data_IF_381680627667
#
_entry.id   IF_381680627667
#
_cell.length_a   1.000
_cell.length_b   1.000
_cell.length_c   1.000
_cell.angle_alpha   90.00
_cell.angle_beta   90.00
_cell.angle_gamma   90.00
#
_symmetry.space_group_name_H-M   'P 1'
#
loop_
_entity.id
_entity.type
_entity.pdbx_description
1 polymer ?
#
# COMPACT_ATOMS: atom_id res chain seq x y z
N UNK A 1 -14.92 17.46 -16.94
CA UNK A 1 -15.18 16.96 -15.18
C UNK A 1 -14.50 17.13 -14.41
N UNK A 2 -14.95 17.21 -13.61
CA UNK A 2 -14.59 17.42 -12.06
C UNK A 2 -14.55 16.28 -10.75
N UNK A 3 -13.54 15.35 -10.54
CA UNK A 3 -13.03 14.19 -9.42
C UNK A 3 -13.64 15.05 -8.30
N UNK A 4 -13.65 14.29 -7.04
CA UNK A 4 -13.67 14.49 -5.87
C UNK A 4 -12.92 13.66 -5.41
N UNK A 5 -11.94 12.95 -4.75
CA UNK A 5 -11.15 11.93 -4.29
C UNK A 5 -11.14 12.10 -2.75
N UNK A 6 -11.50 11.06 -2.03
CA UNK A 6 -11.65 10.96 -0.65
C UNK A 6 -10.39 9.71 -0.53
N UNK A 7 -9.71 10.30 0.69
CA UNK A 7 -8.50 9.49 1.22
C UNK A 7 -7.36 10.30 -0.09
N UNK A 8 -5.86 10.67 1.21
CA UNK A 8 -4.64 11.46 -0.01
C UNK A 8 -3.76 10.56 0.35
N UNK A 9 -3.73 9.10 0.95
CA UNK A 9 -2.89 8.51 0.99
C UNK A 9 -2.17 7.87 -0.55
N UNK A 10 -1.56 7.11 -0.84
CA UNK A 10 -0.66 6.58 -2.14
C UNK A 10 -2.08 6.00 -3.55
N UNK A 11 -3.27 5.96 -3.70
CA UNK A 11 -3.99 5.76 -4.14
C UNK A 11 -4.60 6.78 -4.43
N UNK A 12 -4.84 7.78 -3.87
CA UNK A 12 -5.91 8.82 -3.81
C UNK A 12 -4.97 10.03 -4.65
N UNK A 13 -3.74 9.95 -4.26
CA UNK A 13 -3.31 11.20 -4.38
C UNK A 13 -2.30 11.00 -5.92
N UNK A 14 -1.77 9.75 -6.03
CA UNK A 14 -1.33 9.26 -7.65
C UNK A 14 -2.50 9.33 -8.52
N UNK A 15 -3.87 9.39 -8.18
CA UNK A 15 -5.37 8.77 -8.85
C UNK A 15 -5.06 10.84 -9.30
N UNK A 16 -5.01 11.42 -8.26
CA UNK A 16 -5.45 12.87 -8.66
C UNK A 16 -4.22 13.71 -9.82
N UNK A 17 -3.34 13.34 -9.33
CA UNK A 17 -2.16 12.90 -10.77
C UNK A 17 -2.04 12.56 -12.17
N UNK A 18 -2.82 11.58 -11.98
CA UNK A 18 -2.85 11.23 -13.42
C UNK A 18 -4.26 11.77 -14.19
N UNK A 19 -5.13 11.72 -12.91
CA UNK A 19 -6.42 12.78 -13.78
C UNK A 19 -6.02 14.16 -14.06
N UNK A 20 -4.85 14.61 -13.33
CA UNK A 20 -4.36 16.41 -13.99
C UNK A 20 -3.77 16.17 -15.22
N UNK A 21 -3.03 15.03 -15.38
CA UNK A 21 -2.26 14.07 -16.72
C UNK A 21 -3.29 14.15 -18.19
N UNK A 22 -4.22 13.49 -17.65
CA UNK A 22 -5.63 13.32 -18.57
C UNK A 22 -6.59 14.45 -18.70
N UNK A 23 -5.97 15.90 -18.09
CA UNK A 23 -6.80 17.13 -18.45
C UNK A 23 -7.98 17.19 -17.55
N UNK A 24 -8.45 16.03 -16.50
CA UNK A 24 -9.50 16.10 -15.82
C UNK A 24 -9.55 17.13 -14.55
N UNK A 25 -10.21 17.68 -14.08
CA UNK A 25 -9.69 18.56 -12.14
C UNK A 25 -9.93 17.51 -11.18
N UNK A 26 -9.31 17.78 -10.61
CA UNK A 26 -9.16 16.61 -9.05
C UNK A 26 -8.99 17.36 -8.09
N UNK A 27 -10.09 17.23 -6.96
CA UNK A 27 -9.24 17.51 -5.45
C UNK A 27 -9.12 16.57 -4.62
N UNK A 28 -8.34 16.63 -3.79
CA UNK A 28 -8.00 15.41 -2.99
C UNK A 28 -8.87 15.80 -1.43
N UNK A 29 -9.46 14.98 -0.72
CA UNK A 29 -10.06 15.10 0.87
C UNK A 29 -9.45 14.06 1.54
N UNK A 30 -8.76 14.54 2.39
CA UNK A 30 -8.04 13.87 3.53
C UNK A 30 -8.17 13.64 5.07
N UNK A 31 -8.47 12.46 5.45
CA UNK A 31 -9.25 12.36 6.99
C UNK A 31 -8.60 13.09 8.19
N UNK A 32 -6.96 12.76 7.86
CA UNK A 32 -5.93 12.60 8.84
C UNK A 32 -5.45 14.59 8.60
N UNK A 33 -5.07 15.35 9.97
CA UNK A 33 -5.22 16.56 9.92
C UNK A 33 -3.44 16.65 9.10
N UNK A 34 -2.53 15.88 10.01
CA UNK A 34 -1.23 15.28 9.57
C UNK A 34 -0.88 14.87 7.85
N UNK A 35 -2.21 14.21 7.37
CA UNK A 35 -2.56 13.84 6.08
C UNK A 35 -1.23 12.61 6.22
N UNK A 36 -1.53 12.32 7.29
CA UNK A 36 -0.31 10.79 7.49
C UNK A 36 0.93 10.34 7.87
N UNK A 37 1.00 11.69 8.21
CA UNK A 37 2.99 11.67 8.47
C UNK A 37 3.26 10.98 9.58
N UNK A 38 2.55 10.70 10.49
CA UNK A 38 2.44 9.58 11.56
C UNK A 38 2.57 8.07 11.72
N UNK A 39 1.84 7.91 10.42
CA UNK A 39 2.05 6.41 9.47
C UNK A 39 3.45 5.75 9.59
N UNK A 40 3.91 5.00 10.78
CA UNK A 40 4.58 4.26 11.48
C UNK A 40 5.77 3.37 10.41
N UNK A 41 4.95 2.53 9.73
CA UNK A 41 5.37 1.36 8.55
C UNK A 41 5.97 1.52 7.90
N UNK A 42 6.93 1.01 7.46
CA UNK A 42 7.80 1.23 5.72
C UNK A 42 7.00 0.31 4.91
N UNK A 43 8.02 0.38 3.78
CA UNK A 43 7.14 -0.55 2.87
C UNK A 43 8.04 -0.38 1.56
N UNK A 44 7.93 -1.21 0.12
CA UNK A 44 8.65 -1.18 -0.73
C UNK A 44 7.42 -1.24 -1.77
N UNK A 45 7.58 -0.24 -2.75
CA UNK A 45 7.04 0.36 -4.33
C UNK A 45 7.89 -0.68 -5.24
N UNK A 46 7.47 -2.04 -5.65
CA UNK A 46 7.83 -2.62 -6.96
C UNK A 46 8.26 -1.95 -8.05
N UNK A 47 8.89 -3.21 -8.92
CA UNK A 47 8.70 -2.70 -10.32
C UNK A 47 7.28 -2.01 -10.97
N UNK A 48 6.79 -3.03 -10.98
CA UNK A 48 4.79 -2.29 -11.68
C UNK A 48 4.54 -1.05 -10.83
N UNK A 49 4.54 -1.16 -9.80
CA UNK A 49 4.57 0.65 -9.25
C UNK A 49 4.96 1.42 -9.35
N UNK A 50 6.58 1.04 -9.62
CA UNK A 50 7.34 2.37 -10.20
C UNK A 50 7.63 2.56 -11.36
N UNK A 51 6.79 1.37 -12.20
CA UNK A 51 6.19 1.74 -13.66
C UNK A 51 4.86 2.58 -14.02
N UNK A 52 3.99 2.51 -12.92
CA UNK A 52 3.20 3.41 -12.79
C UNK A 52 3.11 4.68 -12.60
N UNK A 53 4.12 4.75 -11.69
CA UNK A 53 4.45 6.33 -11.55
C UNK A 53 5.18 7.31 -12.64
N UNK A 54 6.27 6.06 -13.05
CA UNK A 54 6.66 6.94 -14.60
C UNK A 54 5.69 7.33 -15.25
N UNK A 55 4.35 6.43 -15.69
CA UNK A 55 3.66 6.73 -16.45
C UNK A 55 2.90 8.08 -16.53
N UNK A 56 3.20 8.73 -15.32
CA UNK A 56 2.67 10.27 -15.33
C UNK A 56 3.63 11.04 -15.00
N UNK A 57 4.89 10.47 -15.17
CA UNK A 57 5.77 11.49 -14.21
C UNK A 57 6.35 11.94 -13.07
N UNK A 58 5.51 10.80 -12.33
CA UNK A 58 5.69 11.04 -10.98
C UNK A 58 6.74 9.96 -9.82
N UNK A 59 7.69 9.50 -10.47
CA UNK A 59 8.62 8.92 -10.41
C UNK A 59 9.52 9.38 -9.27
N UNK A 60 10.00 10.33 -9.82
CA UNK A 60 11.23 11.39 -9.37
C UNK A 60 10.87 11.59 -7.53
N UNK A 61 10.06 12.07 -7.14
CA UNK A 61 10.18 12.30 -5.60
C UNK A 61 10.23 11.62 -4.70
N UNK A 62 9.46 10.13 -5.59
CA UNK A 62 9.44 8.94 -5.03
C UNK A 62 11.27 8.12 -4.58
N UNK A 63 11.57 8.42 -5.52
CA UNK A 63 13.02 8.04 -6.09
C UNK A 63 14.03 9.32 -4.90
N UNK A 64 13.72 10.16 -4.73
CA UNK A 64 14.48 11.18 -3.50
C UNK A 64 14.77 10.88 -2.31
N UNK A 65 13.73 10.39 -1.93
CA UNK A 65 13.13 10.11 -0.61
C UNK A 65 13.04 8.27 -0.08
N UNK A 66 14.20 7.88 -1.01
CA UNK A 66 13.77 6.18 -0.69
C UNK A 66 15.04 5.33 -1.67
N UNK A 67 15.64 4.15 -1.01
CA UNK A 67 16.72 3.47 -1.04
C UNK A 67 15.87 2.16 -2.32
N UNK A 68 17.18 1.83 -2.89
CA UNK A 68 16.95 0.78 -4.10
C UNK A 68 16.85 -0.37 -3.03
N UNK A 69 16.19 -1.53 -3.52
CA UNK A 69 15.82 -2.76 -3.19
C UNK A 69 17.08 -3.77 -4.16
N UNK A 70 17.21 -4.36 -3.64
CA UNK A 70 18.05 -4.90 -4.70
C UNK A 70 17.85 -6.53 -4.68
N UNK A 71 17.35 -7.62 -4.09
CA UNK A 71 16.87 -8.21 -3.51
C UNK A 71 16.29 -8.77 -2.03
N UNK A 72 15.76 -10.26 -2.15
CA UNK A 72 15.69 -11.02 -0.81
C UNK A 72 16.65 -12.20 -0.72
N UNK A 73 16.55 -12.33 0.77
CA UNK A 73 17.46 -13.69 0.90
C UNK A 73 16.03 -14.32 2.13
N UNK A 74 15.80 -15.59 1.73
CA UNK A 74 15.02 -16.06 2.97
C UNK A 74 15.68 -17.02 3.61
N UNK A 75 15.67 -17.18 5.05
CA UNK A 75 16.47 -17.73 5.91
C UNK A 75 15.53 -18.22 6.51
N UNK A 76 15.62 -19.82 6.90
CA UNK A 76 15.40 -21.11 7.64
C UNK A 76 15.84 -21.31 9.42
N UNK A 77 14.64 -21.66 10.75
CA UNK A 77 15.09 -21.44 11.58
C UNK A 77 16.47 -21.50 11.61
N UNK A 78 17.02 -22.38 11.44
CA UNK A 78 18.25 -22.95 11.57
C UNK A 78 19.61 -22.39 11.17
N UNK A 79 19.08 -20.82 10.69
CA UNK A 79 19.91 -19.92 9.78
C UNK A 79 20.18 -20.14 8.31
N UNK A 80 19.94 -20.87 7.78
CA UNK A 80 20.11 -21.32 6.46
C UNK A 80 20.07 -20.71 5.63
N UNK A 81 20.04 -20.35 4.33
CA UNK A 81 19.56 -19.89 3.24
C UNK A 81 18.83 -20.58 2.37
N UNK A 82 17.91 -20.97 2.05
CA UNK A 82 17.08 -21.61 0.94
C UNK A 82 16.34 -20.74 -0.58
N UNK A 83 16.64 -19.58 -0.28
CA UNK A 83 16.21 -18.80 -1.34
C UNK A 83 16.96 -17.67 -1.29
N UNK A 84 17.48 -17.12 -2.89
CA UNK A 84 17.73 -15.89 -2.83
C UNK A 84 17.19 -15.21 -4.16
N UNK A 85 16.84 -14.26 -4.36
CA UNK A 85 15.91 -13.46 -5.49
C UNK A 85 16.63 -12.48 -5.82
N UNK A 86 16.87 -12.00 -6.73
CA UNK A 86 17.56 -10.74 -7.14
C UNK A 86 16.38 -9.88 -7.68
N UNK A 87 16.06 -8.72 -7.24
CA UNK A 87 15.39 -7.82 -8.03
C UNK A 87 15.94 -6.84 -9.19
N UNK A 88 16.93 -7.04 -9.97
CA UNK A 88 17.05 -6.58 -10.86
C UNK A 88 16.57 -7.40 -12.28
N UNK A 89 15.94 -7.00 -12.68
CA UNK A 89 14.93 -7.40 -14.07
C UNK A 89 15.70 -6.10 -15.20
N UNK A 90 15.85 -7.10 -15.90
CA UNK A 90 16.28 -5.82 -17.37
C UNK A 90 15.39 -5.49 -17.46
N UNK A 91 15.39 -4.31 -18.02
CA UNK A 91 14.67 -3.01 -18.83
C UNK A 91 13.41 -2.70 -17.74
N UNK A 92 13.50 -2.30 -16.43
CA UNK A 92 12.46 -2.49 -15.31
C UNK A 92 13.63 -1.38 -14.01
N UNK A 93 12.53 -0.41 -14.42
CA UNK A 93 12.89 -0.16 -12.64
C UNK A 93 12.62 -0.63 -11.49
N UNK A 94 14.15 -0.77 -10.90
CA UNK A 94 13.90 -1.14 -9.36
C UNK A 94 13.19 -0.88 -8.49
N UNK A 95 12.91 -1.52 -7.25
CA UNK A 95 11.87 -1.41 -6.48
C UNK A 95 12.60 -0.57 -5.23
N UNK A 96 11.51 0.12 -4.75
CA UNK A 96 12.08 1.32 -3.95
C UNK A 96 11.64 1.37 -2.10
N UNK A 97 12.34 1.35 -1.37
CA UNK A 97 12.39 1.47 -0.22
C UNK A 97 12.11 2.80 0.55
N UNK A 98 10.84 2.78 1.61
CA UNK A 98 11.16 4.41 1.98
C UNK A 98 9.79 4.28 2.94
N UNK A 99 10.10 5.17 4.06
CA UNK A 99 8.77 4.95 5.39
C UNK A 99 7.44 5.29 4.51
N UNK A 100 6.33 4.48 4.70
CA UNK A 100 4.71 5.39 4.26
C UNK A 100 4.75 6.63 4.44
N UNK A 101 5.21 7.45 6.00
CA UNK A 101 5.09 9.16 6.30
C UNK A 101 6.05 8.99 5.15
N UNK A 102 6.82 9.29 5.22
CA UNK A 102 7.94 9.76 3.64
C UNK A 102 7.27 9.90 2.30
N UNK A 103 6.59 9.11 2.24
CA UNK A 103 5.81 8.37 0.42
C UNK A 103 4.34 9.71 0.52
N UNK A 104 3.54 9.37 1.69
CA UNK A 104 2.64 10.06 1.33
C UNK A 104 2.80 11.91 1.70
N UNK A 105 3.86 12.02 2.57
CA UNK A 105 4.66 13.76 2.16
C UNK A 105 4.97 13.97 0.37
N UNK A 106 5.83 13.37 0.28
CA UNK A 106 6.14 13.16 -1.28
C UNK A 106 5.23 13.47 -2.36
N UNK A 107 4.35 12.35 -2.10
CA UNK A 107 2.94 12.65 -2.87
C UNK A 107 2.29 13.55 -2.72
N UNK A 108 1.73 14.01 -1.85
CA UNK A 108 1.33 15.19 -1.25
C UNK A 108 1.83 16.38 -1.75
N UNK A 109 3.38 16.27 -1.62
CA UNK A 109 3.89 17.96 -1.58
C UNK A 109 3.75 18.12 -3.79
N UNK A 110 3.92 16.73 -4.60
CA UNK A 110 3.97 16.62 -5.57
C UNK A 110 2.76 17.19 -6.12
N UNK A 111 1.73 16.38 -5.99
CA UNK A 111 0.20 16.88 -6.16
C UNK A 111 -0.14 18.39 -5.81
N UNK A 112 -0.11 18.61 -5.03
CA UNK A 112 0.41 20.12 -4.57
C UNK A 112 1.36 21.19 -6.10
N UNK A 113 2.23 20.57 -6.15
CA UNK A 113 3.27 21.72 -6.74
C UNK A 113 2.47 21.40 -8.14
N UNK A 114 1.71 20.90 -8.44
CA UNK A 114 0.72 20.20 -9.61
C UNK A 114 -0.05 20.78 -10.06
N UNK A 115 -0.31 22.14 -8.46
CA UNK A 115 -2.07 22.60 -8.49
C UNK A 115 -2.91 21.92 -8.67
N UNK A 116 -2.86 20.89 -7.99
CA UNK A 116 -3.56 19.78 -7.21
C UNK A 116 -4.57 20.56 -5.69
N UNK A 117 -5.49 20.52 -5.41
CA UNK A 117 -5.85 20.62 -4.21
C UNK A 117 -5.83 19.76 -3.31
N UNK A 118 -5.15 19.90 -2.16
CA UNK A 118 -5.26 18.67 -0.66
C UNK A 118 -5.64 19.18 0.16
N UNK A 119 -6.75 18.95 0.78
CA UNK A 119 -7.42 19.35 1.76
C UNK A 119 -7.31 18.43 3.04
N UNK A 120 -7.04 18.61 3.68
CA UNK A 120 -6.79 17.64 4.96
C UNK A 120 -8.15 18.09 6.23
N UNK A 121 -8.21 16.86 7.10
CA UNK A 121 -8.96 17.14 8.36
C UNK A 121 -10.67 16.71 8.07
N UNK A 122 -10.66 16.19 6.64
CA UNK A 122 -12.03 15.89 5.75
C UNK A 122 -12.60 14.51 5.72
N UNK A 123 -12.87 14.55 7.05
CA UNK A 123 -13.26 13.15 7.15
C UNK A 123 -14.67 12.87 6.31
N UNK A 124 -14.84 11.65 5.80
CA UNK A 124 -16.33 11.46 5.10
C UNK A 124 -17.22 11.11 5.57
N UNK A 125 -18.31 11.38 5.79
CA UNK A 125 -19.46 11.37 6.37
C UNK A 125 -21.02 10.29 5.82
N UNK A 126 -20.99 10.96 4.76
CA UNK A 126 -21.63 10.80 3.88
C UNK A 126 -21.82 11.18 2.22
N UNK A 127 -22.18 10.33 1.64
CA UNK A 127 -22.43 10.96 -0.57
C UNK A 127 -23.50 10.77 -0.52
N UNK A 128 -23.23 11.56 -1.61
CA UNK A 128 -24.44 11.34 -2.88
C UNK A 128 -24.04 12.00 -4.28
N UNK A 129 -24.64 11.46 -5.48
CA UNK A 129 -24.15 11.78 -6.94
C UNK A 129 -24.10 13.31 -6.70
N UNK A 130 -23.07 13.97 -7.11
CA UNK A 130 -22.11 15.16 -7.27
C UNK A 130 -21.52 15.75 -6.21
N UNK A 131 -22.00 15.35 -4.69
CA UNK A 131 -22.03 15.85 -3.34
C UNK A 131 -21.10 15.08 -2.29
N UNK A 132 -19.96 15.49 -1.67
CA UNK A 132 -19.09 14.78 -0.28
C UNK A 132 -19.38 15.59 0.41
N UNK A 133 -20.22 14.78 2.01
CA UNK A 133 -20.12 15.69 3.45
C UNK A 133 -18.87 15.04 4.04
N UNK A 134 -18.22 16.41 5.00
CA UNK A 134 -17.50 15.84 6.05
C UNK A 134 -17.79 15.99 6.72
N UNK A 135 -17.05 15.61 8.35
CA UNK A 135 -17.13 15.67 9.34
C UNK A 135 -17.70 17.13 10.46
N UNK A 136 -16.57 18.14 9.78
CA UNK A 136 -16.25 19.58 9.85
C UNK A 136 -17.79 20.00 9.32
N UNK A 137 -18.75 19.67 8.45
CA UNK A 137 -19.54 19.79 7.86
C UNK A 137 -19.70 20.65 6.76
N UNK A 138 -18.69 20.75 5.73
CA UNK A 138 -17.81 21.20 4.82
C UNK A 138 -18.27 20.18 4.46
N UNK A 139 -18.68 20.81 2.68
CA UNK A 139 -19.01 20.00 1.11
C UNK A 139 -18.07 19.94 0.28
N UNK A 140 -17.68 19.19 -0.44
CA UNK A 140 -16.86 19.23 -2.15
C UNK A 140 -18.02 18.83 -3.13
N UNK A 141 -18.12 19.01 -4.17
CA UNK A 141 -18.70 19.14 -5.41
C UNK A 141 -18.26 18.51 -6.27
N UNK A 142 -18.61 17.94 -7.32
CA UNK A 142 -17.97 17.30 -8.39
C UNK A 142 -18.68 16.23 -9.63
N UNK A 143 -18.52 15.97 -10.37
CA UNK A 143 -19.45 15.17 -11.17
C UNK A 143 -19.49 13.61 -11.43
N UNK A 144 -18.17 13.47 -10.62
CA UNK A 144 -17.51 12.34 -9.93
C UNK A 144 -16.65 12.08 -8.25
N UNK A 145 -17.26 11.25 -7.88
CA UNK A 145 -16.76 10.85 -6.67
C UNK A 145 -15.51 9.61 -6.69
N UNK A 146 -14.53 9.74 -5.93
CA UNK A 146 -13.53 8.22 -6.24
C UNK A 146 -13.20 8.35 -4.66
N UNK A 147 -13.57 6.93 -4.48
CA UNK A 147 -12.94 6.36 -2.95
C UNK A 147 -11.93 5.80 -3.07
N UNK A 148 -10.85 6.66 -2.00
CA UNK A 148 -9.25 6.04 -1.96
C UNK A 148 -8.91 6.31 -0.39
N UNK A 149 -10.25 5.81 0.03
CA UNK A 149 -10.32 5.57 1.81
C UNK A 149 -10.17 4.46 2.43
N UNK A 150 -9.15 3.62 1.87
CA UNK A 150 -8.63 2.43 2.24
C UNK A 150 -9.46 1.40 2.49
N UNK A 151 -8.48 0.37 3.99
CA UNK A 151 -9.83 -0.42 4.09
C UNK A 151 -10.72 -0.11 4.79
N UNK A 152 -10.65 0.55 4.85
CA UNK A 152 -11.92 0.71 6.10
C UNK A 152 -12.81 1.69 5.23
N UNK A 153 -12.77 1.56 3.70
CA UNK A 153 -13.95 2.56 2.92
C UNK A 153 -15.65 2.84 3.05
N UNK A 154 -15.28 4.54 3.53
CA UNK A 154 -16.90 4.98 3.24
C UNK A 154 -17.51 4.75 2.18
N UNK A 155 -16.89 5.42 1.34
CA UNK A 155 -17.46 4.97 0.05
C UNK A 155 -17.79 4.05 -0.50
N UNK A 156 -16.86 2.83 -0.40
CA UNK A 156 -17.48 1.29 -0.80
C UNK A 156 -18.54 0.96 0.10
N UNK A 157 -19.18 1.64 1.69
CA UNK A 157 -20.12 1.10 2.15
C UNK A 157 -21.41 1.59 1.60
N UNK A 158 -21.28 2.86 0.73
CA UNK A 158 -22.41 3.92 0.24
C UNK A 158 -22.19 3.24 -1.60
N UNK A 159 -21.60 2.53 -2.16
CA UNK A 159 -21.67 2.12 -3.54
C UNK A 159 -22.62 0.49 -2.91
N UNK A 160 -22.20 -0.24 -2.03
CA UNK A 160 -22.95 -1.19 -1.47
C UNK A 160 -22.50 -1.57 -0.11
N UNK A 161 -23.92 -1.32 0.46
CA UNK A 161 -24.45 -1.72 1.53
C UNK A 161 -24.41 -2.69 2.40
N UNK A 162 -24.36 -4.18 1.33
CA UNK A 162 -24.02 -5.30 1.82
C UNK A 162 -23.02 -5.81 1.26
N UNK A 163 -21.83 -4.55 1.11
CA UNK A 163 -20.78 -5.25 0.94
C UNK A 163 -19.86 -5.95 2.21
N UNK A 164 -19.02 -7.22 2.63
CA UNK A 164 -18.44 -7.68 3.66
C UNK A 164 -17.82 -6.61 4.21
N UNK A 165 -17.63 -6.64 5.40
CA UNK A 165 -16.80 -6.02 6.29
C UNK A 165 -15.06 -6.34 5.74
N UNK A 166 -13.89 -5.98 6.01
CA UNK A 166 -12.72 -6.10 6.05
C UNK A 166 -12.51 -7.57 7.32
N UNK A 167 -11.63 -8.51 6.73
CA UNK A 167 -11.45 -9.79 7.49
C UNK A 167 -10.36 -9.52 8.26
N UNK A 168 -10.38 -10.03 9.53
CA UNK A 168 -8.77 -10.12 10.14
C UNK A 168 -8.29 -11.19 9.62
N UNK A 169 -7.00 -11.33 9.07
CA UNK A 169 -5.98 -12.14 8.58
C UNK A 169 -5.58 -13.21 9.81
N UNK A 170 -6.09 -12.61 10.90
CA UNK A 170 -4.75 -13.89 12.09
C UNK A 170 -3.94 -13.10 12.26
N UNK A 171 -3.20 -12.26 11.68
CA UNK A 171 -2.00 -11.40 12.18
C UNK A 171 -1.81 -10.47 12.93
N UNK A 172 -0.54 -10.28 13.61
CA UNK A 172 -0.21 -8.71 13.99
C UNK A 172 1.08 -8.69 13.03
N UNK A 173 1.30 -7.31 12.57
CA UNK A 173 2.52 -6.68 12.78
C UNK A 173 3.18 -5.57 12.83
N UNK A 174 4.38 -5.91 13.83
CA UNK A 174 5.17 -5.29 14.02
C UNK A 174 6.21 -4.66 13.33
N UNK A 175 6.13 -2.66 13.38
CA UNK A 175 7.23 -2.40 12.77
C UNK A 175 8.21 -1.74 13.28
N UNK A 176 9.44 -1.36 13.12
CA UNK A 176 10.54 -1.03 14.13
C UNK A 176 11.74 -0.54 13.20
N UNK A 177 12.57 0.24 14.03
CA UNK A 177 13.35 1.18 13.50
C UNK A 177 15.01 1.19 13.89
N UNK A 178 15.65 0.66 14.05
CA UNK A 178 16.97 1.32 14.55
C UNK A 178 18.20 1.87 13.53
N UNK A 179 19.31 2.45 14.88
CA UNK A 179 20.04 2.95 14.10
C UNK A 179 21.43 2.67 14.52
N UNK A 180 21.45 1.23 15.20
CA UNK A 180 22.14 0.39 16.08
C UNK A 180 23.29 -0.19 15.00
N UNK A 181 24.53 -0.14 14.60
CA UNK A 181 25.34 -0.79 13.70
C UNK A 181 25.92 -1.74 13.92
N UNK A 182 26.05 -2.47 15.31
CA UNK A 182 26.60 -3.49 15.68
C UNK A 182 25.79 -4.93 15.56
N UNK A 183 24.49 -4.48 14.59
CA UNK A 183 23.62 -5.54 14.22
C UNK A 183 23.63 -6.19 12.93
N UNK A 184 23.67 -7.30 13.02
CA UNK A 184 23.64 -8.26 11.24
C UNK A 184 23.12 -6.90 10.34
N UNK A 185 24.05 -5.87 9.49
CA UNK A 185 23.16 -5.00 8.08
C UNK A 185 22.79 -6.25 6.74
N UNK A 186 22.10 -5.62 6.32
CA UNK A 186 21.78 -6.37 5.20
C UNK A 186 21.43 -4.86 3.92
N UNK A 187 22.52 -4.36 3.89
CA UNK A 187 22.23 -2.72 2.74
C UNK A 187 21.30 -3.70 1.44
N UNK A 188 20.24 -2.65 1.58
CA UNK A 188 19.36 -3.01 0.46
C UNK A 188 18.77 -4.48 -0.03
N UNK A 189 19.38 -5.27 0.90
CA UNK A 189 19.07 -6.86 0.79
C UNK A 189 17.81 -7.05 1.66
N UNK A 190 16.79 -7.66 1.35
CA UNK A 190 15.76 -8.13 2.35
C UNK A 190 15.97 -9.23 3.10
N UNK A 191 16.64 -9.65 4.18
CA UNK A 191 16.38 -10.87 4.80
C UNK A 191 15.27 -11.20 5.35
N UNK A 192 14.68 -12.09 4.97
CA UNK A 192 13.34 -12.59 5.34
C UNK A 192 13.40 -14.09 5.92
N UNK A 193 13.26 -14.02 7.51
CA UNK A 193 13.55 -15.14 8.49
C UNK A 193 11.54 -15.95 8.46
N UNK A 194 12.09 -17.29 8.24
CA UNK A 194 10.97 -17.80 8.83
C UNK A 194 11.20 -18.36 9.91
N UNK A 195 10.54 -18.07 11.24
CA UNK A 195 10.82 -18.53 12.31
C UNK A 195 9.98 -19.74 12.77
N UNK A 196 9.88 -20.56 13.56
CA UNK A 196 8.89 -21.62 14.30
C UNK A 196 7.42 -21.45 13.98
N UNK A 197 7.22 -19.91 14.87
CA UNK A 197 5.80 -19.25 15.27
C UNK A 197 6.01 -17.81 14.41
N UNK A 198 6.87 -17.23 13.71
CA UNK A 198 6.53 -16.16 13.39
C UNK A 198 7.26 -15.86 12.28
N UNK A 199 7.06 -14.89 11.46
CA UNK A 199 8.31 -14.11 10.10
C UNK A 199 8.62 -12.93 11.08
N UNK A 200 9.89 -13.04 10.38
CA UNK A 200 10.41 -11.69 10.35
C UNK A 200 11.19 -11.46 9.12
N UNK A 201 11.18 -10.00 8.79
CA UNK A 201 12.07 -9.74 7.53
C UNK A 201 12.57 -8.13 8.06
N UNK A 202 13.73 -8.01 7.76
CA UNK A 202 14.83 -6.48 8.08
C UNK A 202 15.58 -6.25 6.48
N UNK A 203 15.82 -5.11 6.52
CA UNK A 203 16.73 -4.98 5.63
C UNK A 203 17.31 -2.97 6.33
N UNK A 204 18.81 -2.87 5.73
CA UNK A 204 19.67 -2.02 6.36
C UNK A 204 19.51 -0.81 5.07
N UNK A 205 19.33 0.22 5.06
CA UNK A 205 19.55 1.24 4.52
C UNK A 205 21.29 1.73 4.19
N UNK A 206 21.51 2.51 3.23
CA UNK A 206 22.56 2.80 2.99
C UNK A 206 23.58 3.57 4.35
N UNK A 207 22.92 4.50 4.73
CA UNK A 207 23.83 5.14 5.98
C UNK A 207 23.22 4.09 7.30
N UNK A 208 23.08 3.01 7.14
CA UNK A 208 23.49 1.57 8.28
C UNK A 208 22.12 1.50 9.20
N UNK A 209 21.12 2.68 9.04
CA UNK A 209 19.88 2.46 9.95
C UNK A 209 18.62 0.80 9.53
N UNK A 210 18.46 0.15 10.39
CA UNK A 210 18.08 -1.13 9.90
C UNK A 210 16.62 -0.51 10.17
N UNK A 211 15.41 -1.21 8.94
CA UNK A 211 14.09 -0.65 9.31
C UNK A 211 13.47 -2.94 8.91
N UNK A 212 13.10 -2.99 10.36
CA UNK A 212 12.66 -4.16 10.45
C UNK A 212 11.22 -4.49 10.39
N UNK A 213 10.53 -5.74 10.17
CA UNK A 213 9.10 -6.05 10.66
C UNK A 213 8.96 -7.52 11.21
N UNK A 214 7.93 -7.64 11.71
CA UNK A 214 7.81 -9.31 12.49
C UNK A 214 6.05 -8.79 11.86
N UNK A 215 5.65 -10.56 11.31
CA UNK A 215 4.29 -11.20 11.18
C UNK A 215 4.25 -12.02 12.82
N UNK A 216 3.08 -11.65 13.30
CA UNK A 216 2.95 -12.64 14.62
C UNK A 216 1.80 -13.37 14.72
N UNK A 217 1.09 -14.34 14.70
CA UNK A 217 -0.09 -14.73 15.00
C UNK A 217 -0.88 -13.84 16.49
N UNK A 218 -2.08 -13.64 15.35
CA UNK A 218 -2.75 -12.82 16.80
C UNK A 218 -3.14 -13.66 18.13
N UNK A 219 -2.70 -13.13 19.50
CA UNK A 219 -3.37 -13.42 20.51
C UNK A 219 -4.92 -13.93 20.73
N UNK A 220 -5.85 -14.61 21.51
CA UNK A 220 -6.39 -14.40 21.64
C UNK A 220 -6.92 -13.54 22.60
N UNK A 221 -8.26 -12.63 21.95
CA UNK A 221 -8.71 -11.42 22.64
C UNK A 221 -8.09 -10.78 22.20
N UNK A 222 -8.30 -9.77 21.02
CA UNK A 222 -8.21 -8.80 20.18
C UNK A 222 -7.17 -7.54 21.22
N UNK A 223 -5.78 -7.34 21.23
CA UNK A 223 -5.30 -6.17 22.22
C UNK A 223 -5.41 -5.01 21.25
N UNK A 224 -6.28 -4.25 21.42
CA UNK A 224 -6.04 -2.78 20.63
C UNK A 224 -5.74 -1.94 21.77
N UNK A 225 -4.77 -0.99 21.45
CA UNK A 225 -4.33 0.20 21.77
C UNK A 225 -3.18 -0.30 22.61
N UNK A 226 -1.62 -1.25 22.19
CA UNK A 226 -0.81 -1.48 22.89
C UNK A 226 0.21 -0.42 22.18
N UNK A 227 0.80 -0.15 23.75
CA UNK A 227 2.10 1.32 23.35
C UNK A 227 3.14 0.14 22.51
N UNK A 228 3.93 1.23 21.83
CA UNK A 228 5.24 0.85 21.37
C UNK A 228 6.38 -0.43 21.95
N UNK A 229 6.11 -0.35 23.49
CA UNK A 229 6.86 -1.13 23.94
C UNK A 229 6.65 -2.13 24.43
N UNK A 230 5.15 -2.22 25.00
CA UNK A 230 4.41 -3.59 24.45
C UNK A 230 3.86 -4.33 23.08
N UNK A 231 4.18 -3.99 21.82
CA UNK A 231 4.34 -4.51 20.46
C UNK A 231 6.00 -4.68 20.61
N UNK A 232 6.71 -4.13 20.57
CA UNK A 232 8.11 -4.33 21.25
C UNK A 232 8.27 -5.55 21.94
N UNK A 233 7.98 -5.42 23.04
CA UNK A 233 7.85 -6.88 23.56
C UNK A 233 6.93 -8.25 23.37
N UNK A 234 6.30 -8.01 22.58
CA UNK A 234 5.27 -8.93 22.11
C UNK A 234 6.70 -9.34 20.61
N UNK A 235 6.97 -8.60 19.85
CA UNK A 235 7.90 -9.05 18.88
C UNK A 235 9.07 -9.52 19.05
N UNK A 236 9.80 -9.32 20.81
CA UNK A 236 10.31 -10.22 21.13
C UNK A 236 10.52 -11.71 21.54
N UNK A 237 9.73 -11.92 22.15
CA UNK A 237 9.11 -12.83 22.81
C UNK A 237 8.84 -13.86 21.53
N UNK A 238 8.32 -13.60 20.79
CA UNK A 238 8.26 -14.17 19.32
C UNK A 238 9.55 -15.17 18.40
N UNK A 239 11.00 -14.34 18.87
CA UNK A 239 11.93 -14.58 18.53
C UNK A 239 12.90 -14.94 19.61
N UNK A 240 12.59 -15.24 20.94
CA UNK A 240 13.27 -15.02 22.01
C UNK A 240 13.87 -16.86 22.02
N UNK A 241 15.41 -17.09 21.92
CA UNK A 241 16.05 -18.32 22.02
C UNK A 241 16.53 -19.16 21.04
N UNK A 242 16.00 -18.02 19.59
CA UNK A 242 16.37 -18.79 18.49
C UNK A 242 17.73 -18.41 17.84
N UNK A 243 18.61 -19.02 17.23
CA UNK A 243 19.79 -18.75 16.78
C UNK A 243 19.82 -17.82 15.50
N UNK A 244 19.06 -16.98 15.66
CA UNK A 244 18.56 -15.52 14.50
C UNK A 244 18.73 -13.99 15.11
N UNK A 245 19.27 -13.14 14.11
CA UNK A 245 19.30 -11.90 14.47
C UNK A 245 18.04 -11.22 14.87
N UNK A 246 16.62 -12.00 14.45
CA UNK A 246 15.78 -10.65 14.92
C UNK A 246 15.51 -10.39 16.40
N UNK A 247 15.71 -11.60 17.53
CA UNK A 247 15.81 -10.85 19.10
C UNK A 247 16.91 -9.69 19.30
N UNK A 248 18.04 -9.83 18.67
CA UNK A 248 19.15 -8.74 19.02
C UNK A 248 18.60 -7.39 17.91
N UNK A 249 17.83 -7.40 17.13
CA UNK A 249 17.57 -6.54 16.37
C UNK A 249 16.44 -5.75 16.70
N UNK A 250 15.28 -6.62 17.57
CA UNK A 250 14.65 -6.33 18.49
C UNK A 250 15.17 -5.36 19.65
N UNK A 251 15.67 -5.56 19.92
CA UNK A 251 16.61 -5.78 21.48
C UNK A 251 16.99 -4.25 20.99
N UNK A 252 17.41 -4.38 20.03
CA UNK A 252 18.51 -2.87 19.91
C UNK A 252 17.08 -1.65 19.59
N UNK A 253 16.59 -2.17 19.29
CA UNK A 253 15.10 -0.99 18.54
C UNK A 253 14.97 -0.25 19.89
N UNK A 254 14.93 1.18 20.14
CA UNK A 254 14.45 1.82 21.16
C UNK A 254 12.51 2.39 21.17
N UNK A 255 11.99 3.15 21.18
CA UNK A 255 10.69 3.44 21.20
C UNK A 255 10.20 3.33 19.88
N UNK A 256 10.58 3.61 18.39
CA UNK A 256 10.51 3.50 17.27
C UNK A 256 10.20 2.29 16.82
N UNK A 257 8.80 1.61 17.59
CA UNK A 257 7.95 0.60 17.15
C UNK A 257 6.78 1.10 17.35
N UNK A 258 6.03 -0.17 15.61
CA UNK A 258 4.30 0.49 15.28
C UNK A 258 4.04 -0.75 15.25
N UNK A 259 2.46 -1.01 15.92
CA UNK A 259 1.87 -2.45 15.64
C UNK A 259 0.57 -2.26 15.48
N UNK A 260 0.07 -3.23 14.78
CA UNK A 260 -1.51 -3.49 14.17
C UNK A 260 -2.25 -5.06 14.04
N UNK A 261 -3.14 -5.00 14.13
CA UNK A 261 -3.75 -6.30 13.60
C UNK A 261 -3.80 -5.68 11.96
N UNK A 262 -3.66 -6.86 11.17
CA UNK A 262 -3.74 -7.11 9.90
C UNK A 262 -5.15 -7.90 9.34
N UNK A 263 -5.57 -6.67 8.21
CA UNK A 263 -7.08 -7.03 7.85
C UNK A 263 -6.59 -7.08 6.19
N UNK A 264 -7.94 -7.77 5.76
CA UNK A 264 -7.81 -8.14 4.02
C UNK A 264 -9.59 -7.58 3.52
N UNK A 265 -9.40 -7.37 2.57
CA UNK A 265 -10.50 -7.54 2.12
C UNK A 265 -10.68 -8.50 0.32
N UNK A 266 -11.24 -9.52 0.89
CA UNK A 266 -11.41 -10.92 0.15
C UNK A 266 -12.05 -10.69 -0.85
N UNK A 267 -13.06 -9.86 -1.27
CA UNK A 267 -14.15 -9.31 -2.08
C UNK A 267 -14.69 -8.19 -1.87
N UNK A 268 -14.48 -7.33 -2.86
CA UNK A 268 -15.52 -6.27 -3.14
C UNK A 268 -16.82 -6.65 -4.34
N UNK A 269 -17.74 -7.19 -4.23
CA UNK A 269 -18.39 -7.36 -5.27
C UNK A 269 -19.08 -5.89 -6.60
N UNK A 270 -18.82 -4.97 -5.74
CA UNK A 270 -19.27 -3.67 -6.52
C UNK A 270 -18.30 -2.78 -6.30
N UNK A 271 -18.06 -2.40 -7.49
CA UNK A 271 -16.75 -1.53 -7.73
C UNK A 271 -16.89 -0.09 -8.05
N UNK A 272 -17.98 0.06 -8.54
CA UNK A 272 -18.89 1.61 -8.78
C UNK A 272 -20.35 1.31 -8.81
N UNK A 273 -20.53 2.44 -8.75
CA UNK A 273 -21.87 3.00 -9.56
C UNK A 273 -21.88 3.96 -10.63
N UNK A 274 -22.98 4.78 -10.94
CA UNK A 274 -22.81 5.90 -11.94
C UNK A 274 -22.54 7.03 -11.42
N UNK A 275 -21.58 7.47 -10.70
CA UNK A 275 -20.96 8.66 -10.29
C UNK A 275 -19.66 8.57 -8.90
N UNK A 276 -19.65 7.22 -8.76
CA UNK A 276 -18.86 6.40 -7.75
C UNK A 276 -17.80 5.70 -8.11
N UNK A 277 -16.46 5.39 -7.74
CA UNK A 277 -15.72 4.30 -8.05
C UNK A 277 -14.98 4.21 -6.94
N UNK A 278 -14.39 2.85 -6.55
CA UNK A 278 -13.09 3.18 -5.84
C UNK A 278 -11.79 2.74 -6.37
N UNK A 279 -10.70 2.68 -5.75
CA UNK A 279 -9.30 2.58 -5.61
C UNK A 279 -8.53 2.32 -4.62
N UNK A 280 -7.58 1.13 -4.64
CA UNK A 280 -6.70 0.69 -4.29
C UNK A 280 -7.25 -0.17 -3.27
N UNK A 281 -6.81 0.28 -1.68
CA UNK A 281 -7.34 -0.68 -0.36
C UNK A 281 -8.67 -0.62 -0.54
N UNK A 282 -9.22 0.98 -0.84
CA UNK A 282 -10.86 0.87 -0.86
C UNK A 282 -11.37 -0.39 -1.72
N UNK A 283 -10.88 -0.95 -2.67
CA UNK A 283 -11.68 -2.07 -3.47
C UNK A 283 -10.70 -3.11 -3.40
N UNK A 284 -9.68 -2.99 -2.76
CA UNK A 284 -8.90 -4.44 -2.97
C UNK A 284 -7.98 -5.04 -1.45
N UNK A 285 -8.20 -4.40 -0.87
CA UNK A 285 -7.16 -4.72 0.84
C UNK A 285 -6.83 -5.90 0.74
N UNK A 286 -4.92 -6.24 0.36
CA UNK A 286 -4.63 -7.61 0.71
C UNK A 286 -3.97 -7.46 1.65
N UNK A 287 -3.60 -8.45 2.42
CA UNK A 287 -2.95 -8.86 3.87
C UNK A 287 -1.06 -8.17 3.03
N UNK A 288 -0.52 -7.76 4.20
CA UNK A 288 0.90 -7.19 3.25
C UNK A 288 1.83 -8.54 3.11
N UNK A 289 1.59 -9.79 3.25
CA UNK A 289 2.48 -10.93 3.01
C UNK A 289 3.00 -10.48 1.51
N UNK A 290 2.50 -10.32 0.65
CA UNK A 290 2.84 -10.09 -0.95
C UNK A 290 3.85 -8.97 -1.20
N UNK A 291 3.86 -8.08 0.14
CA UNK A 291 4.39 -6.80 -0.82
C UNK A 291 3.99 -5.60 -1.91
N UNK A 292 2.58 -5.66 -2.13
CA UNK A 292 2.12 -5.22 -3.06
C UNK A 292 1.34 -4.34 -3.60
N UNK A 293 0.01 -4.47 -2.06
CA UNK A 293 -0.77 -3.61 -2.38
C UNK A 293 -0.28 -1.90 -2.27
N UNK A 294 0.81 -1.40 -2.27
CA UNK A 294 0.88 0.06 -2.81
C UNK A 294 0.84 0.02 -4.39
N UNK A 295 1.80 -0.92 -4.42
CA UNK A 295 2.30 -0.96 -6.28
C UNK A 295 0.68 -1.45 -7.08
N UNK A 296 0.03 -2.13 -6.90
CA UNK A 296 -1.48 -2.55 -7.16
C UNK A 296 -2.58 -0.64 -7.38
N UNK A 297 -2.53 -0.22 -5.84
CA UNK A 297 -3.02 0.92 -6.01
C UNK A 297 -2.60 2.15 -6.91
N UNK A 298 -1.04 2.35 -7.62
CA UNK A 298 -0.41 3.18 -8.28
C UNK A 298 -1.02 2.43 -10.04
N UNK A 299 -0.87 1.17 -10.20
CA UNK A 299 -1.84 0.95 -11.48
C UNK A 299 -3.29 1.11 -11.63
N UNK A 300 -3.81 0.79 -10.06
CA UNK A 300 -5.37 1.35 -10.47
C UNK A 300 -5.06 2.53 -10.68
N UNK A 301 -4.69 3.79 -10.06
CA UNK A 301 -4.72 5.11 -10.53
C UNK A 301 -4.54 5.29 -11.69
N UNK A 302 -3.96 5.03 -12.45
CA UNK A 302 -3.23 5.59 -13.85
C UNK A 302 -4.33 4.74 -14.75
N UNK A 303 -4.53 3.46 -14.90
CA UNK A 303 -5.27 2.47 -15.10
C UNK A 303 -6.98 3.53 -15.54
N UNK A 304 -7.26 3.72 -14.10
CA UNK A 304 -8.51 4.78 -14.05
C UNK A 304 -8.34 6.12 -14.50
N UNK A 305 -7.62 6.99 -14.80
CA UNK A 305 -7.28 7.75 -15.31
C UNK A 305 -7.36 7.75 -16.87
N UNK A 306 -6.59 6.77 -17.17
CA UNK A 306 -7.20 6.48 -18.88
C UNK A 306 -7.85 6.17 -19.14
N UNK A 307 -9.22 5.14 -18.43
CA UNK A 307 -9.67 5.23 -18.86
C UNK A 307 -11.06 6.26 -18.91
N UNK A 308 -10.91 7.00 -18.22
CA UNK A 308 -11.90 8.69 -17.58
C UNK A 308 -11.47 9.20 -19.07
N UNK A 309 -9.78 9.38 -19.66
CA UNK A 309 -9.63 10.15 -20.85
C UNK A 309 -10.18 9.80 -22.12
N UNK A 310 -10.40 8.51 -22.35
CA UNK A 310 -10.80 7.96 -23.23
C UNK A 310 -11.91 7.67 -23.70
N UNK A 311 -12.71 6.80 -22.82
CA UNK A 311 -14.21 6.51 -22.62
C UNK A 311 -14.88 7.59 -22.45
N UNK A 312 -16.35 7.46 -23.41
CA UNK A 312 -17.79 8.98 -23.65
C UNK A 312 -17.64 9.42 -22.25
N UNK A 313 -18.16 8.64 -21.25
CA UNK A 313 -19.01 9.24 -19.91
C UNK A 313 -18.66 7.86 -18.74
N UNK A 314 -18.42 8.55 -17.49
CA UNK A 314 -17.96 8.06 -16.25
C UNK A 314 -18.52 6.22 -16.10
N UNK A 315 -19.44 6.02 -16.10
CA UNK A 315 -20.11 4.93 -15.82
C UNK A 315 -18.92 3.49 -17.20
N UNK A 316 -18.99 3.92 -17.98
CA UNK A 316 -18.58 2.98 -19.29
C UNK A 316 -17.13 3.17 -18.81
N UNK A 317 -16.23 4.09 -18.54
CA UNK A 317 -15.07 4.24 -17.98
C UNK A 317 -14.65 3.67 -16.87
N UNK A 318 -15.98 3.23 -15.98
CA UNK A 318 -15.72 2.38 -14.69
C UNK A 318 -15.61 0.94 -14.34
N UNK A 319 -16.32 0.72 -15.43
CA UNK A 319 -16.51 -0.64 -16.10
C UNK A 319 -15.63 -1.26 -16.96
N UNK A 320 -14.51 -0.42 -17.62
CA UNK A 320 -13.42 -0.73 -18.09
C UNK A 320 -11.88 -0.83 -17.53
N UNK A 321 -12.29 0.41 -16.55
CA UNK A 321 -11.40 0.01 -15.02
C UNK A 321 -11.47 -1.51 -14.63
N UNK A 322 -12.66 -1.57 -14.21
CA UNK A 322 -13.21 -2.81 -13.35
C UNK A 322 -12.44 -4.03 -14.51
N UNK A 323 -13.30 -4.00 -15.50
CA UNK A 323 -12.22 -4.88 -16.25
C UNK A 323 -10.93 -5.55 -16.35
N UNK A 324 -10.66 -4.46 -16.72
CA UNK A 324 -8.82 -4.21 -16.60
C UNK A 324 -8.35 -4.80 -15.30
N UNK A 325 -8.82 -4.48 -14.13
CA UNK A 325 -8.26 -4.27 -12.76
C UNK A 325 -8.40 -5.92 -12.20
N UNK A 326 -9.78 -6.21 -11.95
CA UNK A 326 -10.12 -7.29 -10.98
C UNK A 326 -9.73 -8.22 -10.91
N UNK A 327 -9.82 -9.06 -11.87
CA UNK A 327 -8.82 -10.36 -12.28
C UNK A 327 -7.37 -10.40 -12.00
N UNK A 328 -6.70 -8.87 -11.84
CA UNK A 328 -5.50 -9.11 -11.38
C UNK A 328 -5.18 -8.92 -9.77
N UNK A 329 -6.26 -7.83 -9.26
CA UNK A 329 -6.25 -7.19 -7.90
C UNK A 329 -6.75 -8.59 -7.30
N UNK A 330 -7.95 -9.22 -7.43
CA UNK A 330 -8.69 -10.88 -7.07
C UNK A 330 -7.33 -11.62 -6.61
N UNK A 331 -6.34 -12.02 -7.87
CA UNK A 331 -5.34 -13.22 -8.08
C UNK A 331 -4.15 -12.82 -6.76
N UNK A 332 -3.97 -11.49 -6.78
CA UNK A 332 -2.87 -11.12 -5.49
C UNK A 332 -3.48 -11.05 -4.86
N UNK A 333 -4.81 -10.87 -4.07
CA UNK A 333 -5.05 -10.70 -2.76
C UNK A 333 -5.54 -12.18 -2.52
N UNK A 334 -6.02 -13.32 -3.24
CA UNK A 334 -6.08 -14.04 -3.01
C UNK A 334 -4.58 -15.35 -2.72
N UNK A 335 -3.51 -14.85 -3.54
CA UNK A 335 -2.22 -15.08 -3.76
C UNK A 335 -1.39 -14.35 -2.05
N UNK A 336 -2.06 -12.98 -1.46
CA UNK A 336 -1.47 -12.56 -0.53
C UNK A 336 -2.14 -13.24 0.68
N UNK A 337 -3.10 -14.03 1.05
CA UNK A 337 -3.89 -14.69 1.70
C UNK A 337 -3.48 -16.31 2.03
N UNK A 338 -2.71 -16.79 1.21
CA UNK A 338 -2.14 -17.83 1.00
C UNK A 338 -0.82 -17.92 1.60
N UNK A 339 -0.06 -16.70 0.96
CA UNK A 339 0.77 -16.60 2.10
C UNK A 339 1.13 -16.55 3.61
N UNK A 340 -0.13 -15.72 4.17
CA UNK A 340 -0.47 -15.11 5.24
C UNK A 340 -0.90 -16.29 5.78
N UNK A 341 -1.36 -17.55 5.29
CA UNK A 341 -1.53 -19.03 5.85
C UNK A 341 -0.45 -19.85 5.86
N UNK A 342 0.54 -19.36 5.45
CA UNK A 342 2.18 -20.55 5.60
C UNK A 342 1.66 -21.46 4.03
N UNK A 343 0.89 -20.99 3.88
CA UNK A 343 1.13 -22.43 2.02
C UNK A 343 1.70 -21.11 1.36
N UNK A 344 2.94 -21.59 0.44
CA UNK A 344 3.57 -21.49 -0.48
C UNK A 344 3.32 -21.76 -1.98
N UNK A 345 3.07 -20.55 -2.74
CA UNK A 345 2.42 -20.82 -4.09
C UNK A 345 3.97 -20.43 -4.95
N UNK A 346 4.17 -21.76 -5.67
CA UNK A 346 5.87 -21.54 -6.23
C UNK A 346 5.47 -21.20 -7.12
N UNK A 347 4.73 -20.13 -7.36
CA UNK A 347 4.54 -19.05 -9.09
C UNK A 347 5.37 -18.26 -9.14
N UNK A 348 6.02 -18.56 -10.60
CA UNK A 348 6.44 -16.98 -11.02
C UNK A 348 5.90 -16.16 -11.22
N UNK A 349 6.51 -14.87 -9.84
CA UNK A 349 5.85 -13.68 -10.29
C UNK A 349 6.04 -12.46 -10.93
N UNK A 350 7.12 -12.91 -12.27
CA UNK A 350 7.23 -12.37 -13.59
C UNK A 350 5.91 -11.71 -13.44
N UNK A 351 4.87 -11.94 -13.75
CA UNK A 351 3.62 -11.50 -14.38
C UNK A 351 2.83 -10.14 -13.73
N UNK A 352 3.33 -9.88 -12.08
CA UNK A 352 3.41 -8.73 -11.11
C UNK A 352 4.17 -7.85 -11.62
N UNK A 353 5.48 -8.47 -11.75
CA UNK A 353 6.83 -7.16 -11.71
C UNK A 353 6.79 -6.55 -12.95
N UNK A 354 6.39 -7.39 -14.00
CA UNK A 354 6.87 -7.22 -15.60
C UNK A 354 5.33 -6.42 -16.56
N UNK A 355 4.45 -6.03 -15.66
CA UNK A 355 3.39 -5.34 -16.37
C UNK A 355 3.57 -3.74 -16.12
N UNK A 356 3.81 -3.55 -17.73
CA UNK A 356 3.79 -2.21 -17.93
C UNK A 356 2.26 -1.50 -18.17
N UNK A 357 2.39 -0.13 -17.98
CA UNK A 357 1.51 0.89 -18.55
C UNK A 357 1.94 1.99 -19.29
N UNK A 358 1.44 1.56 -20.47
CA UNK A 358 1.97 2.80 -21.51
C UNK A 358 0.66 3.91 -21.68
N UNK A 359 1.05 5.00 -21.13
CA UNK A 359 0.11 6.16 -21.00
C UNK A 359 -0.37 6.76 -21.85
N UNK A 360 0.24 6.36 -23.15
CA UNK A 360 -0.35 7.00 -24.72
C UNK A 360 -1.15 5.77 -25.48
N UNK A 361 -0.82 4.55 -24.64
CA UNK A 361 -1.77 3.79 -25.25
C UNK A 361 -3.88 3.93 -24.95
N UNK A 362 -4.25 4.22 -26.32
CA UNK A 362 -5.76 3.75 -26.04
C UNK A 362 -6.22 3.10 -25.49
N UNK A 363 -7.23 3.26 -24.79
CA UNK A 363 -8.40 2.59 -24.24
C UNK A 363 -9.16 2.21 -24.70
N UNK A 364 -10.18 0.95 -25.29
CA UNK A 364 -11.35 0.74 -26.08
C UNK A 364 -11.82 -0.17 -25.44
N UNK A 365 -13.16 0.34 -25.65
CA UNK A 365 -14.08 -1.13 -25.05
C UNK A 365 -14.45 -1.89 -26.05
#
# INVERSE_FOLDING_TARGET
VKAVIIGGGVSGTVTAMALRRAGIEASVHEAHPSGGEDAGAFLTIMHNGMDALRAIGAEAPVIDISFGAVGLELVTPDGRTVERRSFDIEGLAGPRTMTRASLYRALQDEAISRGITVERGKRLVSASPGIARFEDGSVAEGDILIGADGLRSVVRTIIDPDCPPPRSTGLDVVYGYTTDTNIPQAPSLYRMIQSLHAFFGYTSTPDGSTYWFARLPTAEGVRSGLTPAEWRAAAFAAFDGEPLPAAEIIRSTGDDVFGGHSYDVPSTPVWFNSTMVLVGDAAHAASPAAGQGASMALEDSVVLAQCLRDLPDAPTAFAAYERLRRARVEELVAGSAAMSSGTTSDRDRNWLYRHHIDWDETIRV
#
